data_IF_006268545142
#
_entry.id   IF_006268545142
#
_cell.length_a   1.000
_cell.length_b   1.000
_cell.length_c   1.000
_cell.angle_alpha   90.00
_cell.angle_beta   90.00
_cell.angle_gamma   90.00
#
_symmetry.space_group_name_H-M   'P 1'
#
loop_
_entity.id
_entity.type
_entity.pdbx_description
1 polymer ?
#
# COMPACT_ATOMS: atom_id res chain seq x y z
N UNK A 1 -3.34 11.59 -4.78
CA UNK A 1 -3.39 12.68 -5.47
C UNK A 1 -4.67 13.34 -5.25
N UNK A 2 -4.72 14.48 -4.41
CA UNK A 2 -5.73 15.35 -3.54
C UNK A 2 -5.85 16.48 -4.56
N UNK A 3 -6.99 17.43 -4.34
CA UNK A 3 -7.43 18.32 -5.10
C UNK A 3 -8.35 19.16 -4.36
N UNK A 4 -7.46 20.02 -3.82
CA UNK A 4 -7.97 20.89 -2.55
C UNK A 4 -8.38 22.42 -2.49
N UNK A 5 -9.73 22.90 -2.63
CA UNK A 5 -9.97 24.08 -2.79
C UNK A 5 -9.57 25.73 -1.72
N UNK A 6 -9.69 26.64 -2.29
CA UNK A 6 -10.34 27.77 -1.86
C UNK A 6 -11.56 28.62 -2.68
N UNK A 7 -12.39 28.70 -2.79
CA UNK A 7 -13.67 29.26 -3.61
C UNK A 7 -14.04 29.11 -4.70
N UNK A 8 -15.05 29.23 -5.20
CA UNK A 8 -15.67 28.52 -6.76
C UNK A 8 -14.25 27.76 -7.56
N UNK A 9 -13.40 27.00 -6.90
CA UNK A 9 -12.40 26.87 -8.04
C UNK A 9 -12.28 25.48 -7.21
N UNK A 10 -12.80 24.68 -6.92
CA UNK A 10 -12.01 23.23 -6.70
C UNK A 10 -11.57 22.60 -8.19
N UNK A 11 -10.57 21.97 -8.12
CA UNK A 11 -10.25 21.46 -8.58
C UNK A 11 -10.76 19.85 -8.36
N UNK A 12 -11.86 19.47 -8.38
CA UNK A 12 -12.58 18.16 -8.23
C UNK A 12 -12.26 17.34 -9.33
N UNK A 13 -12.16 16.16 -9.86
CA UNK A 13 -12.70 15.62 -11.46
C UNK A 13 -13.92 14.76 -11.68
N UNK A 14 -14.41 15.49 -12.73
CA UNK A 14 -15.52 14.96 -13.05
C UNK A 14 -15.22 14.73 -14.84
N UNK A 15 -16.22 13.85 -15.37
CA UNK A 15 -16.10 13.72 -16.72
C UNK A 15 -16.98 14.78 -17.36
N UNK A 16 -17.10 15.96 -16.94
CA UNK A 16 -17.12 16.77 -17.95
C UNK A 16 -16.05 17.28 -18.68
N UNK A 17 -16.84 17.86 -19.71
CA UNK A 17 -15.45 18.77 -20.80
C UNK A 17 -15.10 19.63 -20.03
N UNK A 18 -15.53 20.39 -19.44
CA UNK A 18 -15.28 21.32 -18.34
C UNK A 18 -13.21 20.94 -17.69
N UNK A 19 -13.54 19.20 -17.64
CA UNK A 19 -12.24 19.17 -16.87
C UNK A 19 -11.58 18.73 -17.97
N UNK A 20 -11.88 18.32 -19.28
CA UNK A 20 -10.53 17.26 -20.27
C UNK A 20 -9.41 17.74 -20.13
N UNK A 21 -9.20 19.29 -19.50
CA UNK A 21 -7.60 19.80 -19.66
C UNK A 21 -6.59 19.30 -18.57
N UNK A 22 -7.91 19.27 -17.62
CA UNK A 22 -6.92 18.81 -16.05
C UNK A 22 -7.06 17.20 -16.42
N UNK A 23 -7.91 16.27 -16.60
CA UNK A 23 -7.78 14.84 -16.99
C UNK A 23 -6.75 14.61 -17.46
N UNK A 24 -6.33 14.88 -18.41
CA UNK A 24 -5.24 14.81 -19.70
C UNK A 24 -3.88 15.30 -18.80
N UNK A 25 -3.60 16.21 -17.98
CA UNK A 25 -2.93 16.56 -17.56
C UNK A 25 -2.02 15.80 -16.23
N UNK A 26 -3.31 15.76 -15.19
CA UNK A 26 -3.24 14.41 -14.07
C UNK A 26 -2.76 13.43 -14.88
N UNK A 27 -2.79 12.93 -16.06
CA UNK A 27 -2.83 11.35 -16.71
C UNK A 27 -1.33 11.61 -17.18
N UNK A 28 -0.63 12.90 -18.01
CA UNK A 28 0.88 13.24 -18.28
C UNK A 28 1.25 12.96 -16.85
N UNK A 29 0.63 13.53 -15.84
CA UNK A 29 1.48 13.30 -14.25
C UNK A 29 1.68 12.02 -14.21
N UNK A 30 0.81 11.13 -14.10
CA UNK A 30 0.53 9.89 -13.72
C UNK A 30 1.74 8.76 -14.28
N UNK A 31 1.67 9.07 -15.64
CA UNK A 31 2.64 8.11 -16.71
C UNK A 31 4.01 8.94 -16.52
N UNK A 32 3.88 10.26 -16.57
CA UNK A 32 5.54 10.61 -16.73
C UNK A 32 6.32 11.24 -15.79
N UNK A 33 5.59 11.52 -15.03
CA UNK A 33 6.21 11.88 -13.66
C UNK A 33 6.38 10.73 -12.81
N UNK A 34 5.05 10.30 -11.97
CA UNK A 34 4.99 9.42 -11.05
C UNK A 34 5.22 7.68 -12.01
N UNK A 35 5.66 7.73 -13.19
CA UNK A 35 6.17 6.09 -13.99
C UNK A 35 5.15 5.22 -13.57
N UNK A 36 3.99 5.69 -13.42
CA UNK A 36 2.34 5.05 -13.72
C UNK A 36 3.09 3.71 -12.19
N UNK A 37 2.23 4.52 -10.73
CA UNK A 37 2.61 3.34 -10.09
C UNK A 37 1.15 2.35 -10.00
N UNK A 38 1.06 1.32 -9.61
CA UNK A 38 0.76 -0.23 -9.35
C UNK A 38 -0.54 0.52 -8.82
N UNK A 39 -0.67 1.17 -7.67
CA UNK A 39 -1.90 1.70 -7.48
C UNK A 39 -2.00 3.61 -6.81
N UNK A 40 -3.03 3.82 -7.48
CA UNK A 40 -2.89 5.63 -7.38
C UNK A 40 -4.09 5.39 -6.83
N UNK A 41 -4.24 6.18 -5.30
CA UNK A 41 -5.07 6.71 -4.44
C UNK A 41 -5.72 7.92 -4.61
N UNK A 42 -7.18 8.23 -4.91
CA UNK A 42 -7.34 9.95 -5.71
C UNK A 42 -8.46 9.87 -4.43
N UNK A 43 -8.59 11.30 -4.16
CA UNK A 43 -9.21 12.05 -3.21
C UNK A 43 -9.87 13.19 -4.42
N UNK A 44 -11.10 13.60 -3.83
CA UNK A 44 -11.56 14.72 -4.76
C UNK A 44 -12.24 14.27 -6.22
N UNK A 45 -12.80 13.17 -5.86
CA UNK A 45 -13.23 12.34 -7.39
C UNK A 45 -15.19 13.17 -7.24
N UNK A 46 -15.63 13.52 -8.27
CA UNK A 46 -16.93 13.94 -8.47
C UNK A 46 -17.89 12.47 -9.39
N UNK A 47 -18.87 12.59 -9.10
CA UNK A 47 -20.29 12.21 -9.53
C UNK A 47 -20.19 12.42 -10.87
N UNK A 48 -20.64 11.80 -11.58
CA UNK A 48 -20.80 11.29 -13.41
C UNK A 48 -21.65 12.97 -13.48
N UNK A 49 -22.07 12.96 -13.16
CA UNK A 49 -23.02 14.87 -13.44
C UNK A 49 -21.88 16.14 -13.05
N UNK A 50 -21.04 15.77 -12.04
CA UNK A 50 -19.95 16.72 -11.24
C UNK A 50 -21.19 17.36 -10.40
N UNK A 51 -21.13 18.55 -10.57
CA UNK A 51 -22.04 19.72 -9.88
C UNK A 51 -23.51 19.87 -10.09
N UNK A 52 -23.81 19.55 -11.28
CA UNK A 52 -24.50 20.44 -12.69
C UNK A 52 -26.38 20.28 -11.99
N UNK A 53 -26.55 19.63 -11.17
CA UNK A 53 -27.59 19.18 -10.76
C UNK A 53 -27.76 20.37 -9.30
N UNK A 54 -26.66 20.96 -9.09
CA UNK A 54 -26.86 21.18 -7.58
C UNK A 54 -27.54 20.40 -6.12
N UNK A 55 -27.41 20.90 -5.40
CA UNK A 55 -27.87 20.10 -3.79
C UNK A 55 -29.58 19.30 -4.05
N UNK A 56 -30.16 18.94 -5.22
CA UNK A 56 -31.13 18.09 -5.61
C UNK A 56 -30.60 17.05 -6.69
N UNK A 57 -29.51 16.75 -6.79
CA UNK A 57 -28.88 15.89 -7.42
C UNK A 57 -29.21 14.65 -6.83
N UNK A 58 -29.88 13.49 -7.44
CA UNK A 58 -29.59 12.16 -6.47
C UNK A 58 -28.31 10.88 -7.14
N UNK A 59 -27.84 11.49 -7.67
CA UNK A 59 -26.84 10.90 -8.87
C UNK A 59 -25.44 10.70 -7.52
N UNK A 60 -24.67 9.69 -7.01
CA UNK A 60 -23.53 8.81 -6.86
C UNK A 60 -22.84 8.53 -7.10
N UNK A 61 -22.87 7.98 -8.49
CA UNK A 61 -22.41 7.08 -9.28
C UNK A 61 -21.00 7.58 -9.44
N UNK A 62 -20.03 7.39 -9.93
CA UNK A 62 -18.26 7.98 -9.70
C UNK A 62 -18.10 7.51 -10.90
N UNK A 63 -18.61 6.44 -12.10
CA UNK A 63 -17.71 5.50 -13.30
C UNK A 63 -17.42 6.09 -14.46
N UNK A 64 -18.07 7.11 -14.40
CA UNK A 64 -18.13 8.17 -16.16
C UNK A 64 -16.69 8.83 -15.99
N UNK A 65 -17.00 9.87 -14.33
CA UNK A 65 -15.53 10.03 -13.68
C UNK A 65 -14.23 9.39 -14.25
N UNK A 66 -14.04 8.28 -13.07
CA UNK A 66 -13.11 7.27 -13.31
C UNK A 66 -12.53 6.61 -14.70
N UNK A 67 -13.45 6.20 -15.11
CA UNK A 67 -13.43 6.09 -16.45
C UNK A 67 -12.43 6.84 -17.61
N UNK A 68 -12.98 8.51 -17.71
CA UNK A 68 -12.59 9.39 -18.32
C UNK A 68 -10.77 9.65 -17.91
N UNK A 69 -10.79 9.43 -17.05
CA UNK A 69 -9.17 9.42 -16.68
C UNK A 69 -8.47 8.52 -16.80
N UNK A 70 -9.04 6.83 -16.47
CA UNK A 70 -8.27 6.10 -17.07
C UNK A 70 -8.04 5.95 -18.47
N UNK A 71 -9.14 6.35 -19.75
CA UNK A 71 -9.24 6.51 -20.49
C UNK A 71 -7.62 7.50 -21.28
N UNK A 72 -8.34 8.66 -20.39
CA UNK A 72 -6.84 9.45 -20.40
C UNK A 72 -5.04 9.19 -20.00
N UNK A 73 -5.19 8.66 -19.07
CA UNK A 73 -4.18 7.70 -18.50
C UNK A 73 -3.62 6.67 -19.94
N UNK A 74 -4.33 5.93 -20.10
CA UNK A 74 -4.29 5.11 -21.41
C UNK A 74 -3.67 5.87 -23.07
N UNK A 75 -4.61 7.24 -23.28
CA UNK A 75 -3.97 7.59 -24.38
C UNK A 75 -2.89 8.46 -24.04
N UNK A 76 -2.35 8.78 -22.59
CA UNK A 76 -1.30 8.73 -22.61
C UNK A 76 0.19 8.20 -22.59
N UNK A 77 -0.21 7.06 -22.73
CA UNK A 77 0.81 5.95 -22.96
C UNK A 77 1.24 5.00 -21.96
N UNK A 78 -0.03 5.28 -20.77
CA UNK A 78 0.20 4.23 -19.12
C UNK A 78 -0.38 3.29 -19.69
N UNK A 79 -0.50 2.06 -18.12
CA UNK A 79 -1.34 0.76 -17.80
C UNK A 79 -2.98 1.25 -18.41
N UNK A 80 -3.49 0.33 -18.97
CA UNK A 80 -4.67 0.47 -18.87
C UNK A 80 -5.33 0.12 -17.35
N UNK A 81 -5.56 1.01 -16.36
CA UNK A 81 -6.19 0.66 -15.16
C UNK A 81 -7.60 0.35 -14.82
N UNK A 82 -7.89 -0.38 -13.78
CA UNK A 82 -8.76 -0.14 -13.53
C UNK A 82 -8.92 0.29 -12.11
N UNK A 83 -10.31 0.67 -11.60
CA UNK A 83 -10.82 1.48 -10.73
C UNK A 83 -12.18 0.64 -9.56
N UNK A 84 -11.98 1.87 -8.57
CA UNK A 84 -12.59 0.92 -7.34
C UNK A 84 -13.11 2.21 -6.59
N UNK A 85 -14.57 2.03 -6.73
CA UNK A 85 -15.05 2.92 -5.38
C UNK A 85 -16.37 2.57 -4.61
N UNK A 86 -16.95 3.38 -3.27
CA UNK A 86 -17.62 3.29 -3.01
C UNK A 86 -18.82 4.24 -2.71
N UNK A 87 -19.76 4.25 -3.69
CA UNK A 87 -20.67 5.65 -4.02
C UNK A 87 -20.82 6.10 -2.31
N UNK A 88 -21.15 7.26 -2.29
CA UNK A 88 -21.77 7.39 -0.56
C UNK A 88 -22.81 7.89 -0.64
N UNK A 89 -23.59 7.97 0.64
CA UNK A 89 -24.68 8.16 0.96
C UNK A 89 -25.30 9.76 0.14
N UNK A 90 -26.39 10.08 -0.55
CA UNK A 90 -26.20 11.12 -1.19
C UNK A 90 -26.49 11.78 -0.29
N UNK A 91 -25.61 13.33 -0.39
CA UNK A 91 -25.13 14.65 0.56
C UNK A 91 -24.98 14.44 1.97
N UNK A 92 -24.13 13.25 2.03
CA UNK A 92 -23.97 12.80 3.36
C UNK A 92 -22.17 13.09 3.59
N UNK A 93 -21.83 12.96 2.49
CA UNK A 93 -20.59 13.19 2.56
C UNK A 93 -20.01 14.64 2.30
N UNK A 94 -18.87 15.04 3.19
CA UNK A 94 -18.51 16.44 3.08
C UNK A 94 -17.86 16.70 1.49
N UNK A 95 -17.91 18.29 1.66
CA UNK A 95 -17.52 18.69 -0.10
C UNK A 95 -18.59 19.77 -0.90
N UNK A 96 -18.47 19.65 -1.73
CA UNK A 96 -19.79 20.35 -2.80
C UNK A 96 -20.68 19.60 -2.41
N UNK A 97 -21.44 20.03 -2.35
CA UNK A 97 -23.06 19.52 -2.74
C UNK A 97 -23.32 19.29 -3.61
N UNK A 98 -24.38 18.44 -4.02
CA UNK A 98 -24.70 17.78 -5.19
C UNK A 98 -23.32 16.68 -6.20
N UNK A 99 -22.05 17.16 -5.97
CA UNK A 99 -21.10 16.09 -6.10
C UNK A 99 -20.70 15.09 -5.75
N UNK A 100 -21.11 15.12 -4.25
CA UNK A 100 -20.80 13.54 -3.48
C UNK A 100 -18.93 13.32 -3.27
N UNK A 101 -18.38 13.90 -3.41
CA UNK A 101 -17.12 14.22 -2.94
C UNK A 101 -16.63 12.78 -2.32
N UNK A 102 -15.41 11.75 -3.25
CA UNK A 102 -15.31 10.53 -2.33
C UNK A 102 -13.90 10.39 -2.62
N UNK A 103 -13.11 9.19 -1.92
CA UNK A 103 -11.71 8.58 -2.04
C UNK A 103 -12.32 7.73 -3.27
N UNK A 104 -11.10 7.12 -4.18
CA UNK A 104 -11.19 6.15 -4.78
C UNK A 104 -9.78 5.44 -4.88
N UNK A 105 -9.57 4.77 -5.97
CA UNK A 105 -8.48 3.55 -6.55
C UNK A 105 -8.28 3.58 -7.86
N UNK A 106 -7.54 3.31 -8.21
CA UNK A 106 -6.98 3.20 -9.66
C UNK A 106 -5.88 2.14 -9.19
N UNK A 107 -6.16 1.00 -9.52
CA UNK A 107 -4.69 0.07 -9.71
C UNK A 107 -4.50 -0.74 -11.19
N UNK A 108 -3.08 -0.82 -11.40
CA UNK A 108 -3.30 -1.87 -12.38
C UNK A 108 -3.37 -3.52 -12.56
N UNK A 109 -4.17 -3.99 -13.17
CA UNK A 109 -4.45 -5.31 -13.27
C UNK A 109 -3.52 -6.25 -13.41
N UNK A 110 -2.43 -5.75 -14.21
CA UNK A 110 -1.66 -6.67 -14.64
C UNK A 110 -0.49 -7.15 -13.94
N UNK A 111 -0.60 -6.14 -12.32
CA UNK A 111 0.12 -6.52 -11.65
C UNK A 111 -0.13 -6.62 -10.13
N UNK A 112 -1.43 -5.85 -9.86
CA UNK A 112 -2.13 -6.76 -8.32
C UNK A 112 -3.74 -6.95 -8.71
N UNK A 113 -3.97 -7.70 -7.62
CA UNK A 113 -5.19 -7.59 -7.86
C UNK A 113 -6.09 -7.05 -6.64
N UNK A 114 -7.23 -6.71 -6.36
CA UNK A 114 -8.30 -5.93 -5.80
C UNK A 114 -8.89 -7.25 -5.07
N UNK A 115 -9.06 -7.62 -3.58
CA UNK A 115 -9.41 -8.87 -3.35
C UNK A 115 -10.69 -8.36 -2.27
N UNK A 116 -10.31 -7.07 -1.57
CA UNK A 116 -11.89 -6.63 -0.59
C UNK A 116 -11.83 -4.99 -0.67
N UNK A 117 -12.80 -4.45 -0.84
CA UNK A 117 -12.98 -3.41 -0.71
C UNK A 117 -14.26 -2.60 0.18
N UNK A 118 -13.83 -1.64 1.34
CA UNK A 118 -14.68 -1.61 2.50
C UNK A 118 -14.40 0.14 2.51
N UNK A 119 -15.59 0.59 2.99
CA UNK A 119 -15.80 2.18 3.62
C UNK A 119 -15.76 2.08 5.29
N UNK A 120 -15.31 3.01 5.65
CA UNK A 120 -15.49 3.90 7.04
C UNK A 120 -16.54 4.50 7.42
N UNK A 121 -17.82 4.16 6.92
CA UNK A 121 -18.86 4.82 6.86
C UNK A 121 -19.80 4.97 7.95
N UNK A 122 -19.63 3.64 8.57
CA UNK A 122 -20.33 3.64 10.61
C UNK A 122 -19.53 4.29 11.33
N UNK A 123 -18.11 4.68 11.43
CA UNK A 123 -17.48 5.34 12.26
C UNK A 123 -17.66 6.70 12.47
N UNK A 124 -18.15 6.88 14.18
CA UNK A 124 -18.78 8.61 14.17
C UNK A 124 -18.22 9.99 13.70
N UNK A 125 -16.39 9.45 14.23
CA UNK A 125 -15.30 9.88 13.34
C UNK A 125 -15.52 10.98 12.15
N UNK A 126 -15.90 10.16 11.02
CA UNK A 126 -16.14 10.54 9.90
C UNK A 126 -17.77 10.51 9.38
N UNK A 127 -18.64 11.43 10.21
CA UNK A 127 -20.25 11.28 10.40
C UNK A 127 -19.85 12.62 9.32
N UNK A 128 -20.53 13.04 8.28
CA UNK A 128 -20.53 14.40 7.46
C UNK A 128 -19.70 14.50 6.73
N UNK A 129 -18.28 14.26 6.73
CA UNK A 129 -17.38 14.09 5.97
C UNK A 129 -16.83 13.35 5.10
N UNK A 130 -16.08 13.09 4.54
CA UNK A 130 -14.93 12.26 3.90
C UNK A 130 -15.08 10.72 3.90
N UNK A 131 -15.47 9.19 3.40
CA UNK A 131 -15.26 8.43 4.62
C UNK A 131 -13.83 8.11 3.70
N UNK A 132 -12.72 7.42 5.15
CA UNK A 132 -11.88 6.64 4.27
C UNK A 132 -12.20 4.89 3.50
N UNK A 133 -11.66 4.91 2.47
CA UNK A 133 -11.92 4.05 1.86
C UNK A 133 -10.56 2.72 1.85
N UNK A 134 -10.89 1.38 2.10
CA UNK A 134 -10.46 0.27 2.35
C UNK A 134 -9.74 -0.04 1.09
N UNK A 135 -8.44 -0.98 0.91
CA UNK A 135 -8.57 -1.34 -0.54
C UNK A 135 -7.75 -2.50 0.16
N UNK A 136 -7.97 -4.16 -0.02
CA UNK A 136 -7.22 -4.97 0.01
C UNK A 136 -6.67 -5.37 -1.08
N UNK A 137 -5.13 -5.42 -1.39
CA UNK A 137 -4.70 -5.56 -2.84
C UNK A 137 -3.71 -6.50 -2.42
N UNK A 138 -3.69 -7.45 -3.48
CA UNK A 138 -2.55 -8.87 -3.35
C UNK A 138 -1.70 -8.75 -4.19
N UNK A 139 -0.44 -8.73 -4.22
CA UNK A 139 0.52 -8.60 -5.02
C UNK A 139 1.58 -9.70 -4.35
N UNK A 140 2.35 -10.45 -5.31
CA UNK A 140 3.07 -11.53 -4.81
C UNK A 140 2.44 -12.90 -3.51
N UNK A 141 1.01 -12.82 -3.59
CA UNK A 141 0.61 -13.89 -2.57
C UNK A 141 0.54 -12.90 -1.50
N UNK A 142 0.94 -11.88 -0.75
CA UNK A 142 0.68 -10.59 -0.01
C UNK A 142 -0.30 -9.71 -0.13
N UNK A 143 -1.35 -9.73 0.85
CA UNK A 143 -2.10 -8.47 1.14
C UNK A 143 -1.54 -7.59 1.43
N UNK A 144 -1.79 -6.20 0.93
CA UNK A 144 -1.07 -5.01 0.97
C UNK A 144 -2.67 -4.44 1.23
N UNK A 145 -3.22 -3.81 2.76
CA UNK A 145 -4.06 -3.17 2.84
C UNK A 145 -3.81 -1.36 2.16
N UNK A 146 -5.06 -0.58 1.89
CA UNK A 146 -4.01 0.74 1.57
C UNK A 146 -5.56 1.54 1.98
N UNK A 147 -5.50 2.60 2.72
CA UNK A 147 -6.40 3.29 3.11
C UNK A 147 -6.04 4.62 2.63
N UNK A 148 -6.93 4.73 2.03
CA UNK A 148 -7.26 6.09 1.53
C UNK A 148 -8.03 7.02 1.95
N UNK A 149 -7.64 8.26 2.51
CA UNK A 149 -8.13 9.13 3.27
C UNK A 149 -8.14 10.81 2.79
N UNK A 150 -9.30 11.39 3.15
CA UNK A 150 -9.74 12.53 2.92
C UNK A 150 -10.10 13.14 4.31
N UNK A 151 -9.72 13.42 5.10
CA UNK A 151 -10.01 14.05 6.79
C UNK A 151 -10.85 15.60 6.20
N UNK A 152 -11.10 16.02 7.62
CA UNK A 152 -11.87 17.27 7.59
C UNK A 152 -10.94 18.25 7.85
N UNK A 153 -11.41 19.45 6.36
CA UNK A 153 -10.91 20.45 6.23
C UNK A 153 -10.30 21.41 7.20
N UNK A 154 -9.48 22.04 6.80
CA UNK A 154 -9.03 23.35 7.73
C UNK A 154 -10.05 24.54 7.80
N UNK A 155 -10.65 24.20 6.93
CA UNK A 155 -11.62 25.52 6.49
C UNK A 155 -12.27 26.62 7.40
N UNK A 156 -11.88 27.64 7.82
CA UNK A 156 -12.42 28.44 8.78
C UNK A 156 -10.67 28.89 10.10
N UNK A 157 -9.47 27.96 9.15
CA UNK A 157 -8.60 28.09 10.25
C UNK A 157 -8.38 29.80 9.85
N UNK A 158 -7.58 30.25 11.18
CA UNK A 158 -6.58 31.60 10.45
C UNK A 158 -5.41 31.40 9.85
N UNK A 159 -4.37 32.40 9.34
CA UNK A 159 -3.31 32.37 8.91
C UNK A 159 -2.20 31.64 9.77
N UNK A 160 -1.44 31.20 9.33
CA UNK A 160 -0.60 30.54 10.03
C UNK A 160 0.71 31.70 10.45
N UNK A 161 0.21 32.79 9.98
CA UNK A 161 1.83 33.92 9.85
C UNK A 161 0.51 34.78 10.00
N UNK A 162 -0.61 35.48 11.15
CA UNK A 162 -1.11 36.49 10.74
C UNK A 162 -1.51 37.08 12.32
N UNK A 163 -2.52 37.92 12.13
CA UNK A 163 -2.28 39.00 13.42
C UNK A 163 -3.24 37.89 14.51
N UNK A 164 -3.64 37.28 14.46
CA UNK A 164 -4.01 35.81 15.77
C UNK A 164 -3.42 34.88 15.85
N UNK A 165 -2.93 35.34 16.84
CA UNK A 165 -1.57 34.37 17.56
C UNK A 165 -2.06 33.10 18.94
N UNK A 166 -1.97 32.20 19.10
CA UNK A 166 -1.75 31.11 18.09
C UNK A 166 -2.53 31.09 17.41
N UNK A 167 -2.13 30.84 15.82
CA UNK A 167 -2.85 30.28 15.17
C UNK A 167 -4.58 29.47 15.06
N UNK A 168 -5.47 30.33 15.08
CA UNK A 168 -6.84 29.30 14.42
C UNK A 168 -7.00 27.58 14.40
N UNK A 169 -6.73 27.02 14.43
CA UNK A 169 -6.85 25.30 13.88
C UNK A 169 -8.40 24.94 13.51
N UNK A 170 -9.07 25.41 12.69
CA UNK A 170 -10.45 24.36 12.48
C UNK A 170 -10.19 22.95 12.23
N UNK A 171 -11.66 22.50 12.83
CA UNK A 171 -11.54 21.16 12.52
C UNK A 171 -10.68 20.44 13.01
N UNK A 172 -9.26 20.64 14.04
CA UNK A 172 -8.74 19.55 14.76
C UNK A 172 -9.40 18.97 15.58
N UNK A 173 -9.95 18.86 16.67
CA UNK A 173 -10.89 17.95 17.54
C UNK A 173 -11.32 17.09 16.37
N UNK A 174 -11.63 17.48 15.12
CA UNK A 174 -12.40 16.05 14.24
C UNK A 174 -11.32 15.27 13.71
N UNK A 175 -10.18 16.09 13.41
CA UNK A 175 -9.22 15.10 13.00
C UNK A 175 -8.70 14.38 13.94
N UNK A 176 -8.44 14.64 14.76
CA UNK A 176 -8.01 13.87 16.16
C UNK A 176 -8.80 12.80 16.16
N UNK A 177 -10.21 12.63 16.19
CA UNK A 177 -11.07 11.79 16.24
C UNK A 177 -10.85 11.08 14.95
N UNK A 178 -10.88 11.17 14.29
CA UNK A 178 -10.39 10.85 12.88
C UNK A 178 -9.01 9.90 12.66
N UNK A 179 -7.67 10.40 13.36
CA UNK A 179 -6.59 9.71 13.76
C UNK A 179 -6.78 9.01 14.72
N UNK A 180 -7.51 8.98 15.69
CA UNK A 180 -7.70 7.81 16.53
C UNK A 180 -8.26 6.82 16.00
N UNK A 181 -9.14 6.67 14.89
CA UNK A 181 -10.54 6.07 14.17
C UNK A 181 -9.78 5.21 13.66
N UNK A 182 -8.35 6.01 12.71
CA UNK A 182 -7.50 5.28 11.99
C UNK A 182 -6.37 4.10 12.53
N UNK A 183 -5.98 5.19 13.75
CA UNK A 183 -5.01 4.36 14.34
C UNK A 183 -5.87 3.05 14.85
N UNK A 184 -6.95 2.84 15.24
CA UNK A 184 -7.53 1.51 16.21
C UNK A 184 -8.02 0.43 14.61
N UNK A 185 -7.84 0.86 13.54
CA UNK A 185 -7.94 0.04 12.56
C UNK A 185 -6.77 -0.37 12.09
N UNK A 186 -5.47 0.16 12.39
CA UNK A 186 -4.39 -0.64 11.82
C UNK A 186 -3.96 -1.45 13.16
N UNK A 187 -4.46 -1.08 14.59
CA UNK A 187 -4.07 -1.59 15.37
C UNK A 187 -4.81 -2.96 15.51
N UNK A 188 -5.87 -2.88 14.98
CA UNK A 188 -7.03 -4.40 15.17
C UNK A 188 -5.96 -5.30 13.62
N UNK A 189 -5.81 -4.42 12.79
CA UNK A 189 -5.28 -5.47 11.59
C UNK A 189 -4.25 -6.27 12.47
N UNK A 190 -2.85 -5.10 12.74
CA UNK A 190 -1.51 -5.48 13.29
C UNK A 190 -1.86 -6.42 14.52
N UNK A 191 -2.64 -6.60 15.38
CA UNK A 191 -3.11 -7.36 16.20
C UNK A 191 -3.50 -9.01 15.57
N UNK A 192 -4.20 -8.83 14.51
CA UNK A 192 -4.34 -9.75 14.30
C UNK A 192 -2.79 -10.29 13.33
N UNK A 193 -2.64 -9.78 12.77
CA UNK A 193 -1.26 -10.17 11.74
C UNK A 193 -0.05 -9.18 12.18
N UNK A 194 0.85 -9.45 13.08
CA UNK A 194 2.12 -8.66 12.99
C UNK A 194 2.75 -7.91 11.96
N UNK A 195 3.19 -8.46 10.87
CA UNK A 195 4.12 -8.40 10.01
C UNK A 195 2.73 -7.89 8.73
N UNK A 196 1.36 -7.65 9.46
CA UNK A 196 0.13 -7.01 8.43
C UNK A 196 0.73 -5.69 7.99
N UNK A 197 0.62 -5.54 5.89
CA UNK A 197 1.37 -4.47 5.35
C UNK A 197 0.44 -3.44 5.28
N UNK A 198 0.41 -2.40 5.65
CA UNK A 198 -0.76 -1.05 5.51
C UNK A 198 0.01 -0.10 5.22
N UNK A 199 -0.50 0.69 4.72
CA UNK A 199 -0.27 2.36 4.26
C UNK A 199 -1.61 3.23 3.87
N UNK A 200 -1.31 3.95 5.20
CA UNK A 200 -2.30 5.00 5.56
C UNK A 200 -1.91 6.25 5.03
N UNK A 201 -2.95 7.01 4.13
CA UNK A 201 -2.32 7.67 3.10
C UNK A 201 -3.49 9.15 2.61
N UNK A 202 -3.11 10.15 2.15
CA UNK A 202 -4.09 10.93 1.54
C UNK A 202 -3.55 12.37 1.79
N UNK A 203 -4.65 13.54 1.92
CA UNK A 203 -4.76 14.99 2.37
C UNK A 203 -5.14 14.40 3.62
N UNK A 204 -4.90 14.58 4.63
CA UNK A 204 -4.80 14.04 6.49
C UNK A 204 -5.80 15.72 6.55
N UNK A 205 -5.32 16.73 5.71
CA UNK A 205 -5.50 18.08 6.23
C UNK A 205 -4.80 18.61 7.37
N UNK A 206 -3.42 18.34 7.98
CA UNK A 206 -3.11 18.74 8.85
C UNK A 206 -1.68 18.73 8.81
N UNK A 207 -0.78 19.25 9.60
CA UNK A 207 0.64 19.20 9.45
C UNK A 207 1.21 18.05 10.36
N UNK A 208 2.86 17.43 9.36
CA UNK A 208 3.22 16.42 10.16
C UNK A 208 3.70 16.31 11.41
N UNK A 209 3.67 17.58 12.11
CA UNK A 209 3.86 17.73 13.54
C UNK A 209 2.90 18.35 14.71
N UNK A 210 1.55 18.23 14.33
CA UNK A 210 0.78 18.22 15.11
C UNK A 210 0.66 16.78 15.96
N UNK A 211 -0.29 16.84 16.82
CA UNK A 211 -0.61 15.99 17.57
C UNK A 211 -1.26 14.26 17.45
N UNK A 212 -2.36 15.03 16.52
CA UNK A 212 -2.54 13.83 15.56
C UNK A 212 -1.94 13.30 14.71
N UNK A 213 -0.53 13.23 13.65
CA UNK A 213 -0.11 12.96 12.91
C UNK A 213 1.47 12.77 13.78
N UNK A 214 1.51 13.70 15.12
CA UNK A 214 3.48 13.13 15.57
C UNK A 214 2.85 11.81 16.93
N UNK A 215 1.43 11.70 17.15
CA UNK A 215 1.15 10.98 18.41
C UNK A 215 0.27 10.57 18.06
N UNK A 216 -1.22 10.58 17.64
CA UNK A 216 -2.25 9.86 17.54
C UNK A 216 -2.44 8.66 16.45
N UNK A 217 -2.54 9.03 15.22
CA UNK A 217 -2.47 8.16 14.27
C UNK A 217 -1.18 6.98 14.55
N UNK A 218 0.25 7.43 14.51
CA UNK A 218 1.42 6.28 14.38
C UNK A 218 1.07 5.88 16.18
N UNK A 219 0.61 5.92 17.05
CA UNK A 219 1.21 5.70 18.53
C UNK A 219 1.88 5.76 18.99
N UNK A 220 2.38 5.91 20.30
CA UNK A 220 3.72 6.24 21.07
C UNK A 220 4.04 5.40 21.61
N UNK A 221 5.58 5.21 22.09
CA UNK A 221 6.02 4.19 22.28
C UNK A 221 6.22 2.76 22.18
N UNK A 222 6.12 1.39 22.63
CA UNK A 222 5.78 0.46 22.47
C UNK A 222 4.34 0.11 21.51
N UNK A 223 3.10 1.15 21.17
CA UNK A 223 2.37 0.99 20.72
C UNK A 223 2.00 1.72 19.55
N UNK A 224 3.84 2.37 18.77
CA UNK A 224 3.63 2.98 17.73
C UNK A 224 3.93 2.01 16.62
N UNK A 225 2.98 1.64 15.46
CA UNK A 225 2.70 1.03 15.01
C UNK A 225 2.86 1.70 13.15
N UNK A 226 2.94 2.88 13.33
CA UNK A 226 3.37 3.37 11.79
C UNK A 226 4.10 4.20 11.92
N UNK A 227 4.42 4.57 10.67
CA UNK A 227 5.79 5.32 10.81
C UNK A 227 5.45 6.58 9.04
N UNK A 228 5.57 7.70 9.28
CA UNK A 228 5.31 9.01 8.26
C UNK A 228 6.47 8.91 7.12
N UNK A 229 5.97 8.50 6.29
CA UNK A 229 7.32 8.22 5.37
C UNK A 229 7.70 10.63 4.77
N UNK A 230 6.81 10.75 4.96
CA UNK A 230 7.03 12.08 4.59
C UNK A 230 8.01 12.88 5.58
N UNK A 231 8.19 12.11 6.56
CA UNK A 231 9.98 12.64 7.46
C UNK A 231 10.97 12.17 6.64
N UNK A 232 11.04 11.74 5.61
CA UNK A 232 12.21 11.39 4.36
C UNK A 232 12.58 12.80 3.70
N UNK A 233 11.58 13.32 3.12
CA UNK A 233 11.40 14.82 2.33
C UNK A 233 11.81 15.76 3.18
N UNK A 234 11.32 15.90 4.61
CA UNK A 234 11.50 16.69 5.53
C UNK A 234 13.28 16.86 5.90
N UNK A 235 14.05 15.71 5.63
CA UNK A 235 15.32 15.55 5.89
C UNK A 235 16.10 15.76 4.92
N UNK A 236 15.93 16.42 3.42
CA UNK A 236 16.00 17.04 2.27
C UNK A 236 15.68 17.81 2.11
N UNK A 237 14.79 18.70 3.16
CA UNK A 237 14.41 20.19 3.13
C UNK A 237 13.75 20.34 1.83
N UNK A 238 12.51 19.21 1.51
CA UNK A 238 12.14 19.38 -0.16
C UNK A 238 10.51 18.91 0.54
N UNK A 239 10.31 19.05 2.06
CA UNK A 239 8.79 18.62 2.41
C UNK A 239 7.77 20.29 2.16
N UNK A 240 6.67 20.03 1.41
CA UNK A 240 6.01 20.57 0.92
C UNK A 240 5.01 19.88 -0.07
N UNK A 241 3.61 20.29 0.00
CA UNK A 241 2.51 19.26 -0.92
C UNK A 241 1.38 20.39 -1.25
N UNK A 242 1.69 21.66 -0.28
CA UNK A 242 0.30 22.48 -0.56
C UNK A 242 0.65 24.34 -0.20
N UNK A 243 0.68 25.17 -1.19
CA UNK A 243 0.70 26.32 -0.55
C UNK A 243 -0.40 27.16 -0.76
N UNK A 244 -0.64 27.89 0.61
CA UNK A 244 -1.62 28.74 0.77
C UNK A 244 -1.04 30.25 1.37
N UNK A 245 -1.53 31.39 1.14
CA UNK A 245 -1.19 32.49 1.26
C UNK A 245 0.68 32.88 1.32
N UNK A 246 1.16 31.89 0.32
CA UNK A 246 2.33 31.93 0.17
C UNK A 246 3.19 31.09 1.39
N UNK A 247 2.84 30.72 2.16
CA UNK A 247 3.08 29.42 2.48
C UNK A 247 3.14 27.83 2.33
N UNK A 248 4.34 27.63 1.71
CA UNK A 248 4.03 26.08 1.74
C UNK A 248 4.05 25.14 2.75
N UNK A 249 2.94 23.98 2.71
CA UNK A 249 2.51 23.43 3.93
C UNK A 249 2.66 21.80 3.40
N UNK A 250 2.70 21.10 4.38
CA UNK A 250 2.30 19.44 4.12
C UNK A 250 0.93 19.12 4.72
N UNK A 251 -0.13 19.01 4.01
CA UNK A 251 -1.26 18.07 4.03
C UNK A 251 -1.35 16.93 4.05
N UNK A 252 -0.77 16.23 2.40
CA UNK A 252 -0.73 14.80 2.37
C UNK A 252 0.43 14.28 2.44
N UNK A 253 0.07 13.02 3.25
CA UNK A 253 0.68 12.19 4.45
C UNK A 253 0.62 10.85 3.17
N UNK A 254 1.87 9.73 4.23
CA UNK A 254 1.83 8.45 3.60
C UNK A 254 2.77 7.67 4.74
N UNK A 255 1.85 7.26 6.02
CA UNK A 255 1.56 6.04 6.68
C UNK A 255 2.41 4.58 6.40
N UNK A 256 3.07 3.87 6.92
CA UNK A 256 2.80 2.97 6.69
C UNK A 256 3.47 2.16 7.99
N UNK A 257 3.15 1.10 8.06
CA UNK A 257 3.61 0.12 9.12
C UNK A 257 5.13 -0.42 9.23
N UNK A 258 5.64 -1.57 9.90
CA UNK A 258 6.82 -1.61 10.00
C UNK A 258 7.41 -2.72 9.38
N UNK A 259 6.80 -3.67 8.73
CA UNK A 259 7.18 -4.44 7.76
C UNK A 259 6.92 -4.42 6.19
N UNK A 260 6.56 -2.87 6.53
CA UNK A 260 6.96 -1.70 5.21
C UNK A 260 8.10 -1.05 4.92
N UNK A 261 8.70 -0.88 5.58
CA UNK A 261 9.77 0.15 6.06
C UNK A 261 11.26 -0.33 5.26
N UNK A 262 11.59 -1.49 5.23
CA UNK A 262 12.81 -1.93 4.85
C UNK A 262 12.68 -1.86 3.51
N UNK A 263 13.45 -1.01 2.66
CA UNK A 263 13.81 -0.57 1.05
C UNK A 263 12.42 0.28 0.86
N UNK A 264 11.64 0.64 2.07
CA UNK A 264 11.14 1.74 1.44
C UNK A 264 11.70 3.10 0.87
N UNK A 265 10.80 3.52 -0.20
CA UNK A 265 11.32 4.93 -0.91
C UNK A 265 10.24 5.56 -1.08
N UNK A 266 10.48 7.22 -0.96
CA UNK A 266 9.41 8.12 -0.32
C UNK A 266 9.77 9.33 -1.57
N UNK A 267 9.03 9.99 -2.35
CA UNK A 267 9.18 10.91 -3.25
C UNK A 267 7.76 12.03 -2.85
N UNK A 268 8.41 13.26 -2.64
CA UNK A 268 7.02 14.56 -3.18
C UNK A 268 7.53 14.80 -4.23
N UNK A 269 6.33 14.81 -5.38
CA UNK A 269 6.73 15.03 -6.90
C UNK A 269 6.77 16.08 -7.33
N UNK A 270 7.22 17.44 -7.20
CA UNK A 270 6.70 19.15 -7.29
C UNK A 270 6.45 18.66 -8.59
N UNK A 271 5.23 18.92 -9.31
CA UNK A 271 4.38 19.11 -10.46
C UNK A 271 3.54 19.90 -10.63
N UNK A 272 3.10 20.63 -9.70
CA UNK A 272 2.34 21.65 -9.64
C UNK A 272 2.20 22.78 -9.33
N UNK A 273 3.20 22.72 -7.60
CA UNK A 273 2.69 24.02 -6.71
C UNK A 273 3.75 25.11 -7.59
N UNK A 274 5.12 24.83 -7.86
CA UNK A 274 5.97 25.55 -8.34
C UNK A 274 6.44 26.31 -9.62
N UNK A 275 4.83 25.87 -10.20
CA UNK A 275 4.37 25.94 -11.70
C UNK A 275 3.19 27.43 -11.14
N UNK A 276 3.51 28.72 -12.13
CA UNK A 276 2.85 29.77 -11.76
C UNK A 276 1.46 29.46 -12.02
N UNK A 277 0.60 29.45 -11.24
CA UNK A 277 -1.30 29.44 -11.92
C UNK A 277 -1.44 31.18 -12.29
N UNK A 278 -2.16 30.76 -13.26
CA UNK A 278 -2.67 32.35 -14.02
C UNK A 278 -3.98 32.46 -13.15
N UNK A 279 -3.85 33.46 -11.89
CA UNK A 279 -4.77 33.90 -10.75
C UNK A 279 -6.20 34.41 -11.17
N UNK A 280 -6.49 34.36 -12.23
CA UNK A 280 -7.30 35.41 -12.91
C UNK A 280 -8.50 35.13 -13.66
N UNK A 281 -9.15 34.00 -13.07
CA UNK A 281 -10.95 33.32 -13.26
C UNK A 281 -10.66 32.73 -15.00
N UNK A 282 -10.43 31.32 -15.46
CA UNK A 282 -10.50 30.03 -16.32
C UNK A 282 -9.89 29.30 -16.20
N UNK A 283 -10.52 28.12 -16.34
CA UNK A 283 -10.44 26.49 -16.47
C UNK A 283 -8.99 26.12 -17.08
N UNK A 284 -8.61 25.47 -16.65
CA UNK A 284 -6.84 24.78 -17.31
C UNK A 284 -6.73 24.33 -18.57
N UNK A 285 -6.93 25.44 -19.61
CA UNK A 285 -7.03 25.57 -21.18
C UNK A 285 -5.28 26.14 -20.91
N UNK A 286 -4.83 26.95 -20.02
CA UNK A 286 -3.30 27.35 -20.16
C UNK A 286 -2.39 27.53 -19.43
N UNK A 287 -2.89 27.06 -18.19
CA UNK A 287 -2.45 26.47 -16.96
C UNK A 287 -1.80 25.19 -17.22
N UNK A 288 -0.41 25.27 -16.65
CA UNK A 288 0.68 24.00 -16.42
C UNK A 288 0.75 23.08 -15.47
N UNK A 289 -0.25 23.25 -14.34
CA UNK A 289 -0.33 22.27 -13.06
C UNK A 289 -2.21 22.05 -13.17
N UNK A 290 -2.01 20.27 -12.60
CA UNK A 290 -3.61 19.52 -12.84
C UNK A 290 -4.08 19.22 -11.55
N UNK A 291 -3.51 19.83 -10.10
CA UNK A 291 -3.85 20.33 -8.83
C UNK A 291 -3.31 21.17 -8.31
N UNK A 292 -3.81 21.36 -7.14
CA UNK A 292 -3.48 22.50 -6.34
C UNK A 292 -2.31 21.96 -5.18
N UNK A 293 -2.73 19.99 -5.17
CA UNK A 293 -1.48 19.68 -4.32
C UNK A 293 -0.50 18.47 -5.24
N UNK A 294 0.64 18.24 -4.56
CA UNK A 294 1.49 17.70 -5.13
C UNK A 294 1.13 16.16 -4.95
N UNK A 295 1.37 15.55 -6.18
CA UNK A 295 1.26 13.74 -5.70
C UNK A 295 2.32 13.44 -4.92
N UNK A 296 2.36 12.54 -3.78
CA UNK A 296 2.78 11.45 -3.16
C UNK A 296 3.33 10.28 -4.06
N UNK A 297 4.45 9.76 -3.82
CA UNK A 297 4.77 8.11 -4.16
C UNK A 297 6.01 7.91 -3.42
N UNK A 298 5.46 6.24 -3.41
CA UNK A 298 6.08 5.42 -2.30
C UNK A 298 6.21 4.09 -3.55
N UNK A 299 7.28 3.62 -2.93
CA UNK A 299 7.86 2.60 -3.83
C UNK A 299 8.27 1.42 -2.81
N UNK A 300 7.69 0.34 -2.69
CA UNK A 300 7.74 -0.97 -1.31
C UNK A 300 8.40 -2.64 -2.16
N UNK A 301 9.25 -2.69 -1.16
CA UNK A 301 9.61 -4.36 -1.91
C UNK A 301 8.58 -5.33 -1.05
N UNK A 302 8.08 -6.22 -1.68
CA UNK A 302 7.18 -7.09 -1.11
C UNK A 302 7.40 -8.60 -1.46
N UNK A 303 8.39 -8.90 -1.05
CA UNK A 303 8.93 -10.46 -1.45
C UNK A 303 7.48 -11.15 -1.04
N UNK A 304 7.44 -12.57 -2.36
CA UNK A 304 6.64 -13.34 -2.17
C UNK A 304 6.45 -13.78 -1.25
N UNK A 305 5.19 -14.89 -0.78
CA UNK A 305 4.99 -15.27 0.70
C UNK A 305 4.97 -16.68 0.53
N UNK A 306 6.13 -17.31 1.43
CA UNK A 306 6.33 -18.50 1.51
C UNK A 306 5.30 -19.18 2.04
N UNK A 307 5.28 -20.46 2.12
CA UNK A 307 4.38 -21.35 2.73
C UNK A 307 4.88 -22.31 3.48
N UNK A 308 4.07 -22.89 4.51
CA UNK A 308 4.54 -23.84 5.41
C UNK A 308 3.25 -25.35 4.72
N UNK A 309 4.09 -26.24 4.71
CA UNK A 309 3.90 -27.38 3.37
C UNK A 309 4.17 -28.56 4.33
N UNK A 310 2.84 -29.45 5.03
CA UNK A 310 3.19 -30.47 5.21
C UNK A 310 2.76 -31.65 4.86
N UNK A 311 3.41 -32.70 4.29
CA UNK A 311 2.86 -33.86 3.64
C UNK A 311 1.97 -35.02 4.92
N UNK A 312 1.73 -36.20 4.06
CA UNK A 312 1.00 -37.15 4.76
C UNK A 312 2.16 -38.04 5.23
N UNK A 313 1.00 -39.58 5.39
CA UNK A 313 1.87 -40.63 5.78
C UNK A 313 2.07 -41.36 4.61
N UNK A 314 1.82 -41.10 3.87
CA UNK A 314 2.44 -41.74 2.63
C UNK A 314 3.45 -41.00 1.78
N UNK A 315 4.44 -41.56 0.34
CA UNK A 315 5.39 -40.69 -0.07
C UNK A 315 3.81 -39.61 -1.15
N UNK A 316 4.33 -38.53 -0.68
CA UNK A 316 3.75 -37.41 -1.29
C UNK A 316 5.00 -37.09 -2.73
N UNK A 317 4.54 -35.80 -3.33
CA UNK A 317 4.99 -34.69 -4.33
C UNK A 317 4.79 -33.52 -4.25
N UNK A 318 5.46 -33.03 -3.41
CA UNK A 318 5.29 -31.51 -2.95
C UNK A 318 6.09 -30.46 -3.42
N UNK A 319 5.34 -29.38 -3.72
CA UNK A 319 6.38 -28.13 -4.43
C UNK A 319 5.88 -27.18 -3.77
N UNK A 320 6.57 -25.84 -3.52
CA UNK A 320 6.42 -24.93 -2.46
C UNK A 320 5.87 -23.64 -3.81
N UNK A 321 6.03 -22.60 -3.23
CA UNK A 321 5.63 -21.72 -4.67
C UNK A 321 6.91 -20.96 -4.87
N UNK A 322 6.74 -19.41 -5.25
CA UNK A 322 7.80 -18.01 -4.59
C UNK A 322 7.96 -17.74 -3.37
N UNK A 323 8.85 -17.59 -2.67
CA UNK A 323 8.75 -17.18 -1.32
C UNK A 323 9.69 -18.06 -0.07
N UNK A 324 10.17 -17.75 0.83
CA UNK A 324 10.58 -18.46 1.71
C UNK A 324 9.62 -19.91 2.17
N UNK A 325 9.81 -21.21 1.70
CA UNK A 325 8.86 -21.74 1.94
C UNK A 325 9.41 -22.87 2.83
N UNK A 326 8.52 -23.84 3.69
CA UNK A 326 9.21 -24.62 5.08
C UNK A 326 8.09 -25.81 4.14
N UNK A 327 9.42 -26.93 3.68
CA UNK A 327 8.46 -28.36 3.06
C UNK A 327 9.02 -29.36 4.44
N UNK A 328 7.69 -29.99 5.03
CA UNK A 328 8.07 -31.14 5.57
C UNK A 328 7.41 -32.37 5.05
N UNK A 329 7.90 -33.51 4.14
CA UNK A 329 6.93 -34.29 3.81
C UNK A 329 6.66 -35.15 4.66
N UNK A 330 6.46 -35.74 6.04
CA UNK A 330 5.95 -36.60 6.81
C UNK A 330 6.90 -38.02 6.98
N UNK A 331 5.63 -38.76 7.27
CA UNK A 331 6.17 -40.31 6.85
C UNK A 331 6.18 -40.44 5.26
N UNK A 332 7.02 -41.46 4.71
CA UNK A 332 7.00 -41.44 3.15
C UNK A 332 8.50 -41.67 2.87
N UNK A 333 8.27 -41.65 1.47
CA UNK A 333 9.60 -41.58 0.87
C UNK A 333 8.84 -40.28 -0.09
N UNK A 334 9.01 -38.99 0.06
CA UNK A 334 8.55 -37.70 -0.63
C UNK A 334 9.60 -37.09 -1.41
N UNK A 335 8.48 -36.29 -2.36
CA UNK A 335 9.74 -35.61 -3.35
C UNK A 335 9.43 -34.32 -3.13
N UNK A 336 10.11 -33.47 -2.81
CA UNK A 336 10.04 -32.39 -2.43
C UNK A 336 10.95 -31.23 -3.55
N UNK A 337 10.22 -30.09 -3.96
CA UNK A 337 10.82 -29.16 -4.33
C UNK A 337 10.62 -27.80 -3.94
N UNK A 338 11.57 -26.74 -3.46
CA UNK A 338 11.14 -25.68 -3.19
C UNK A 338 10.31 -24.19 -3.96
N UNK A 339 11.03 -24.43 -5.08
CA UNK A 339 10.16 -23.66 -5.93
C UNK A 339 9.50 -23.98 -6.98
N UNK A 340 8.41 -23.37 -7.34
CA UNK A 340 7.74 -23.44 -8.95
C UNK A 340 8.50 -22.96 -10.40
N UNK A 341 7.68 -23.14 -11.43
CA UNK A 341 8.89 -22.49 -12.26
C UNK A 341 9.05 -21.00 -12.47
N UNK A 342 8.20 -19.84 -11.61
CA UNK A 342 8.10 -18.70 -11.65
C UNK A 342 8.68 -17.77 -10.72
N UNK A 343 9.09 -18.51 -9.82
CA UNK A 343 9.80 -18.23 -8.09
C UNK A 343 11.43 -18.20 -8.04
N UNK A 344 11.36 -17.77 -7.24
CA UNK A 344 12.81 -18.02 -5.81
C UNK A 344 12.41 -17.78 -4.95
N UNK A 345 13.12 -18.61 -3.80
CA UNK A 345 13.05 -18.78 -2.16
C UNK A 345 14.45 -19.13 -1.52
N UNK A 346 14.20 -18.66 -0.25
CA UNK A 346 15.39 -19.26 0.75
C UNK A 346 14.08 -20.50 1.17
N UNK A 347 14.41 -21.38 0.66
CA UNK A 347 13.51 -22.84 1.27
C UNK A 347 14.09 -23.37 2.49
N UNK A 348 12.98 -24.55 3.11
CA UNK A 348 13.57 -24.63 4.37
C UNK A 348 13.02 -26.65 4.04
N UNK A 349 13.77 -27.30 3.98
CA UNK A 349 13.60 -28.65 3.30
C UNK A 349 13.57 -29.36 5.04
N UNK A 350 12.69 -29.76 5.87
CA UNK A 350 12.64 -30.48 7.19
C UNK A 350 12.62 -32.02 7.19
N UNK A 351 13.77 -32.41 7.61
CA UNK A 351 14.15 -34.24 7.93
C UNK A 351 13.78 -34.13 9.16
N UNK A 352 13.47 -35.15 9.39
CA UNK A 352 12.88 -36.36 10.97
C UNK A 352 13.78 -37.34 10.88
N UNK A 353 14.20 -38.33 12.14
CA UNK A 353 14.29 -39.19 12.05
C UNK A 353 13.34 -39.98 11.83
N UNK A 354 12.82 -41.52 11.23
CA UNK A 354 12.22 -42.14 11.26
C UNK A 354 10.76 -42.25 10.08
N UNK A 355 11.14 -40.78 9.64
CA UNK A 355 10.16 -40.73 8.23
C UNK A 355 10.45 -41.11 7.15
N UNK A 356 11.26 -41.34 6.88
CA UNK A 356 11.76 -42.09 5.51
C UNK A 356 12.85 -41.93 4.71
N UNK A 357 12.83 -41.48 3.38
CA UNK A 357 13.77 -41.04 2.51
C UNK A 357 13.44 -40.43 1.10
N UNK A 358 13.65 -38.87 1.80
CA UNK A 358 13.04 -37.74 1.02
C UNK A 358 14.34 -37.99 -0.17
N UNK A 359 13.65 -36.70 -1.49
CA UNK A 359 14.32 -36.54 -2.28
C UNK A 359 14.07 -35.39 -2.82
N UNK A 360 15.10 -34.24 -2.88
CA UNK A 360 14.95 -32.80 -2.69
C UNK A 360 15.56 -32.87 -3.99
N UNK A 361 14.76 -31.65 -5.00
CA UNK A 361 14.88 -31.52 -5.98
C UNK A 361 15.31 -30.78 -7.11
N UNK A 362 15.40 -29.19 -6.01
CA UNK A 362 16.09 -28.43 -6.26
C UNK A 362 17.06 -27.53 -5.66
N UNK A 363 17.40 -27.80 -4.42
CA UNK A 363 18.10 -27.21 -3.37
C UNK A 363 19.27 -26.26 -3.86
N UNK A 364 19.43 -25.41 -3.44
CA UNK A 364 20.67 -24.02 -3.88
C UNK A 364 21.11 -24.03 -2.75
N UNK A 365 22.49 -24.42 -2.73
CA UNK A 365 23.76 -24.16 -1.52
C UNK A 365 23.60 -22.92 -1.33
N UNK A 366 23.36 -22.00 0.03
CA UNK A 366 23.94 -20.97 0.17
C UNK A 366 22.76 -19.62 0.25
N UNK A 367 21.46 -20.62 -0.01
CA UNK A 367 20.09 -19.95 -0.54
C UNK A 367 19.18 -20.98 0.11
N UNK A 368 18.92 -21.94 0.31
CA UNK A 368 18.11 -22.86 0.80
C UNK A 368 19.22 -23.69 2.22
N UNK A 369 18.07 -23.93 2.51
CA UNK A 369 17.94 -24.92 4.30
C UNK A 369 17.46 -26.12 4.42
N UNK A 370 18.55 -27.09 5.24
CA UNK A 370 17.85 -28.10 5.72
C UNK A 370 17.60 -27.78 7.42
N UNK A 371 16.03 -28.47 7.37
CA UNK A 371 15.18 -28.15 8.68
C UNK A 371 15.56 -29.67 9.45
N UNK A 372 16.22 -29.28 10.73
CA UNK A 372 16.52 -30.44 11.75
C UNK A 372 15.24 -30.26 12.74
N UNK A 373 14.21 -31.58 11.94
CA UNK A 373 13.47 -31.57 13.13
C UNK A 373 13.64 -32.76 14.56
N UNK A 374 12.66 -32.85 15.49
CA UNK A 374 12.78 -33.83 16.29
C UNK A 374 14.10 -34.45 16.96
N UNK A 375 14.53 -33.15 17.30
CA UNK A 375 16.02 -33.57 18.03
C UNK A 375 17.57 -34.05 17.37
N UNK A 376 17.05 -33.84 15.72
CA UNK A 376 18.43 -34.16 14.71
C UNK A 376 19.44 -32.86 15.45
N UNK A 377 20.51 -33.28 15.00
CA UNK A 377 21.50 -31.74 14.86
C UNK A 377 22.40 -32.07 13.94
N UNK A 378 23.03 -31.02 13.57
CA UNK A 378 24.01 -31.20 12.47
C UNK A 378 25.01 -32.59 12.67
N UNK A 379 25.49 -31.92 13.89
CA UNK A 379 27.12 -33.19 14.40
C UNK A 379 26.78 -34.86 14.68
N UNK A 380 25.18 -35.36 14.31
CA UNK A 380 24.30 -36.68 14.43
C UNK A 380 24.58 -37.07 13.05
N UNK A 381 24.60 -35.76 11.58
CA UNK A 381 24.45 -35.88 10.30
C UNK A 381 25.65 -37.07 9.73
N UNK A 382 25.86 -37.63 8.99
CA UNK A 382 26.52 -38.24 8.18
C UNK A 382 26.00 -37.70 6.38
N UNK A 383 27.10 -37.34 6.26
CA UNK A 383 27.08 -36.41 4.89
C UNK A 383 27.70 -37.58 3.59
N UNK A 384 26.97 -38.27 2.98
CA UNK A 384 27.97 -38.99 2.11
C UNK A 384 27.51 -38.75 0.66
N UNK A 385 28.57 -37.73 -0.35
CA UNK A 385 27.86 -38.05 -2.13
C UNK A 385 26.64 -36.67 -2.04
N UNK A 386 25.53 -37.20 -2.59
CA UNK A 386 24.39 -36.24 -2.45
C UNK A 386 23.47 -36.95 -1.29
N UNK A 387 23.61 -37.78 -0.41
CA UNK A 387 22.83 -38.12 0.77
C UNK A 387 22.69 -38.06 2.09
N UNK A 388 21.59 -37.21 2.63
CA UNK A 388 22.20 -37.00 4.05
C UNK A 388 21.44 -37.93 4.80
N UNK A 389 22.39 -38.37 5.85
CA UNK A 389 22.04 -39.73 6.24
C UNK A 389 21.88 -39.60 8.58
N UNK A 390 21.31 -40.03 9.16
CA UNK A 390 21.47 -40.62 10.94
C UNK A 390 21.19 -42.06 10.95
N UNK A 391 22.46 -42.20 11.90
CA UNK A 391 23.04 -43.79 12.07
C UNK A 391 22.68 -44.27 11.12
N UNK A 392 22.13 -45.76 10.36
CA UNK A 392 21.82 -46.64 9.64
C UNK A 392 20.86 -46.04 8.83
N UNK A 393 19.82 -44.74 9.12
CA UNK A 393 19.29 -44.47 7.86
C UNK A 393 19.08 -43.54 6.80
N UNK A 394 19.02 -43.50 5.65
CA UNK A 394 19.15 -41.82 5.03
C UNK A 394 17.71 -41.10 4.76
N UNK A 395 18.06 -40.11 5.02
CA UNK A 395 17.05 -39.22 5.73
C UNK A 395 16.96 -38.44 3.99
N UNK A 396 17.52 -38.39 3.25
CA UNK A 396 17.33 -37.54 2.25
C UNK A 396 18.54 -37.54 0.67
N UNK A 397 17.90 -37.42 -0.20
CA UNK A 397 18.80 -37.33 -1.11
C UNK A 397 18.70 -36.11 -2.22
N UNK A 398 19.51 -35.44 -2.70
CA UNK A 398 19.67 -34.27 -3.48
C UNK A 398 19.58 -35.06 -5.25
N UNK A 399 18.41 -34.51 -5.99
CA UNK A 399 18.80 -35.27 -6.93
C UNK A 399 18.73 -33.79 -8.28
N UNK A 400 19.33 -32.77 -7.85
CA UNK A 400 19.65 -31.77 -9.19
C UNK A 400 21.25 -31.53 -8.99
N UNK A 401 21.99 -32.57 -8.32
CA UNK A 401 23.48 -32.81 -8.61
C UNK A 401 24.32 -32.32 -7.01
N UNK A 402 23.33 -31.43 -6.22
CA UNK A 402 24.26 -30.83 -5.24
C UNK A 402 24.71 -32.12 -4.69
N UNK A 403 25.73 -31.74 -3.71
CA UNK A 403 26.54 -32.82 -3.23
C UNK A 403 26.33 -32.67 -1.33
N UNK A 404 26.07 -33.29 -0.81
CA UNK A 404 25.63 -33.53 0.58
C UNK A 404 26.72 -33.25 1.16
N UNK A 405 28.11 -33.82 0.91
CA UNK A 405 29.41 -33.88 1.49
C UNK A 405 30.27 -32.40 1.32
N UNK A 406 29.31 -31.70 0.62
CA UNK A 406 29.96 -29.81 0.31
C UNK A 406 29.36 -29.09 1.22
N UNK A 407 28.35 -29.52 1.91
CA UNK A 407 27.29 -28.80 3.10
C UNK A 407 28.27 -28.35 4.54
N UNK A 408 27.93 -27.40 4.87
CA UNK A 408 28.30 -26.79 5.76
C UNK A 408 27.33 -26.81 7.07
N UNK A 409 27.52 -26.15 8.40
CA UNK A 409 26.71 -26.29 9.51
C UNK A 409 26.18 -24.78 9.15
N UNK A 410 25.96 -23.84 8.25
CA UNK A 410 25.39 -23.05 8.30
C UNK A 410 23.99 -23.25 7.21
N UNK A 411 24.34 -24.51 6.06
CA UNK A 411 23.28 -24.76 5.31
C UNK A 411 22.39 -25.37 5.97
N UNK A 412 22.08 -25.87 7.81
CA UNK A 412 21.68 -26.40 8.40
C UNK A 412 21.00 -25.33 9.67
N UNK A 413 19.54 -25.51 10.26
CA UNK A 413 18.79 -24.87 10.94
C UNK A 413 17.73 -25.99 11.49
N UNK A 414 17.53 -25.44 13.25
CA UNK A 414 16.74 -26.51 13.92
C UNK A 414 15.73 -25.84 13.87
N UNK A 415 14.11 -26.14 13.58
CA UNK A 415 13.19 -26.41 13.57
C UNK A 415 12.03 -26.49 14.52
#
# INVERSE_FOLDING_TARGET
LTAGKAGDFLLNLSPLPEDDAQRERLAEQIVANLQSPDIVALQEIQDNNGTTSGADSEVTDATETLQALVDAIAAAGGPTYAFADIAPVDDTSGGIPGGNIRNSFLYNPERVALAELTSVDQNPAFAGTRNPLVGEFLFNGETVTVINNHLTSRFGSSPVFGALQPFIQAGEADREAQAQALNNIVDDIVAENSEAKVIVLGDLNTFEFTDDLSAILPGTGEQRVLTNLVNQAVAEDDAYTFIFDGNSQVLDHMFVTDSLLDEAMFDIVHVNNDFPRDDGRVRFADTIVASDHEPLVGKFVIEPRGQEILGSAIADSLTGNAGDDLLRGGLGNDTLRGDDQEGSGSDTFVLAAGEGTDKIMDFEVGTDLIGLADGLSFGALTLSGNSIGFGDETLATFENGVMAADLSEASFVTV
#
